data_IF_933349449283
#
_entry.id   IF_933349449283
#
_cell.length_a   1.000
_cell.length_b   1.000
_cell.length_c   1.000
_cell.angle_alpha   90.00
_cell.angle_beta   90.00
_cell.angle_gamma   90.00
#
_symmetry.space_group_name_H-M   'P 1'
#
loop_
_entity.id
_entity.type
_entity.pdbx_description
1 polymer ?
#
# COMPACT_ATOMS: atom_id res chain seq x y z
N UNK A 1 -6.99 -12.55 -5.04
CA UNK A 1 -6.45 -12.23 -6.45
C UNK A 1 -5.04 -11.92 -6.68
N UNK A 2 -4.33 -12.19 -7.30
CA UNK A 2 -2.67 -12.01 -7.66
C UNK A 2 -2.74 -12.15 -9.07
N UNK A 3 -1.89 -11.58 -9.24
CA UNK A 3 -0.83 -11.48 -10.58
C UNK A 3 0.26 -12.72 -10.42
N UNK A 4 0.51 -13.14 -9.44
CA UNK A 4 1.74 -13.91 -9.01
C UNK A 4 0.90 -15.35 -8.52
N UNK A 5 1.30 -16.18 -9.50
CA UNK A 5 0.49 -17.41 -8.99
C UNK A 5 1.03 -18.41 -7.58
N UNK A 6 2.30 -18.49 -7.49
CA UNK A 6 2.90 -18.70 -6.38
C UNK A 6 2.73 -18.31 -4.76
N UNK A 7 3.03 -16.83 -4.73
CA UNK A 7 2.51 -16.30 -3.60
C UNK A 7 0.51 -16.44 -3.37
N UNK A 8 -0.13 -16.66 -4.60
CA UNK A 8 -1.49 -16.63 -4.54
C UNK A 8 -1.61 -18.04 -3.80
N UNK A 9 -0.65 -19.12 -4.81
CA UNK A 9 -1.03 -20.43 -4.08
C UNK A 9 -0.73 -20.63 -2.90
N UNK A 10 0.31 -19.67 -1.92
CA UNK A 10 0.89 -20.21 -0.70
C UNK A 10 -0.74 -19.23 0.26
N UNK A 11 -1.20 -18.07 -0.24
CA UNK A 11 -2.27 -17.51 0.52
C UNK A 11 -3.54 -18.54 0.67
N UNK A 12 -3.89 -19.15 -0.59
CA UNK A 12 -4.39 -20.44 -0.57
C UNK A 12 -4.82 -21.23 0.02
N UNK A 13 -3.62 -21.60 0.77
CA UNK A 13 -2.99 -22.50 1.79
C UNK A 13 -3.27 -22.08 3.30
N UNK A 14 -2.67 -20.90 3.19
CA UNK A 14 -3.13 -20.41 4.53
C UNK A 14 -4.34 -19.87 4.90
N UNK A 15 -5.46 -19.30 4.16
CA UNK A 15 -6.33 -19.78 4.35
C UNK A 15 -7.43 -20.74 4.60
N UNK A 16 -7.05 -22.07 3.75
CA UNK A 16 -7.76 -23.71 3.87
C UNK A 16 -7.45 -24.23 5.14
N UNK A 17 -6.11 -23.25 5.79
CA UNK A 17 -6.59 -23.54 7.70
C UNK A 17 -7.82 -23.39 8.60
N UNK A 18 -8.22 -22.22 7.84
CA UNK A 18 -9.51 -21.78 8.84
C UNK A 18 -10.26 -22.11 8.61
N UNK A 19 -10.63 -23.27 7.89
CA UNK A 19 -11.91 -23.74 7.23
C UNK A 19 -13.08 -22.79 6.93
N UNK A 20 -12.44 -22.49 6.02
CA UNK A 20 -13.42 -21.34 5.23
C UNK A 20 -13.41 -21.63 3.81
N UNK A 21 -14.37 -21.02 2.90
CA UNK A 21 -14.45 -21.23 1.33
C UNK A 21 -13.71 -20.42 1.11
N UNK A 22 -12.88 -20.87 0.05
CA UNK A 22 -11.65 -20.20 -0.82
C UNK A 22 -11.98 -20.04 -2.20
N UNK A 23 -11.62 -19.13 -2.99
CA UNK A 23 -11.72 -18.86 -4.00
C UNK A 23 -10.00 -18.28 -4.77
N UNK A 24 -9.72 -18.74 -6.20
CA UNK A 24 -8.50 -17.96 -6.29
C UNK A 24 -8.73 -17.45 -7.67
N UNK A 25 -8.10 -16.34 -7.94
CA UNK A 25 -8.29 -15.84 -9.31
C UNK A 25 -6.54 -15.31 -10.03
N UNK A 26 -6.25 -15.46 -10.96
CA UNK A 26 -4.70 -15.02 -11.17
C UNK A 26 -5.63 -13.79 -11.99
N UNK A 27 -4.97 -12.68 -11.76
CA UNK A 27 -5.63 -11.63 -12.48
C UNK A 27 -4.77 -10.50 -12.32
N UNK A 28 -4.63 -9.57 -12.93
CA UNK A 28 -3.76 -8.23 -13.62
C UNK A 28 -5.21 -7.61 -13.25
N UNK A 29 -4.56 -6.17 -12.07
CA UNK A 29 -5.45 -5.05 -11.83
C UNK A 29 -5.56 -4.15 -12.66
N UNK A 30 -4.40 -4.29 -13.45
CA UNK A 30 -4.35 -3.22 -14.67
C UNK A 30 -5.13 -3.79 -16.07
N UNK A 31 -5.75 -4.80 -15.89
CA UNK A 31 -6.44 -5.41 -16.57
C UNK A 31 -8.44 -4.78 -16.26
N UNK A 32 -8.66 -4.25 -17.04
CA UNK A 32 -10.08 -3.83 -16.93
C UNK A 32 -11.35 -4.70 -16.94
N UNK A 33 -10.99 -5.06 -18.34
CA UNK A 33 -11.66 -6.64 -18.30
C UNK A 33 -12.15 -7.24 -17.54
N UNK A 34 -10.81 -7.89 -17.04
CA UNK A 34 -10.84 -8.63 -16.24
C UNK A 34 -11.44 -8.67 -14.61
N UNK A 35 -11.27 -7.24 -14.32
CA UNK A 35 -11.70 -6.60 -13.28
C UNK A 35 -13.09 -6.53 -13.34
N UNK A 36 -13.87 -6.22 -14.38
CA UNK A 36 -15.00 -6.07 -15.03
C UNK A 36 -16.06 -6.89 -14.48
N UNK A 37 -15.76 -8.27 -14.67
CA UNK A 37 -15.84 -9.55 -14.83
C UNK A 37 -15.77 -10.34 -13.36
N UNK A 38 -14.65 -9.69 -12.32
CA UNK A 38 -14.57 -10.49 -11.50
C UNK A 38 -15.54 -10.61 -10.50
N UNK A 39 -16.42 -9.47 -10.03
CA UNK A 39 -17.75 -9.47 -9.05
C UNK A 39 -18.64 -10.75 -9.16
N UNK A 40 -18.64 -11.23 -10.53
CA UNK A 40 -19.85 -11.95 -10.66
C UNK A 40 -18.98 -13.32 -10.63
N UNK A 41 -17.99 -13.44 -11.33
CA UNK A 41 -17.59 -14.56 -10.78
C UNK A 41 -17.44 -14.95 -8.89
N UNK A 42 -16.97 -14.12 -8.32
CA UNK A 42 -17.30 -14.16 -6.83
C UNK A 42 -18.52 -14.61 -6.33
N UNK A 43 -19.75 -13.66 -6.74
CA UNK A 43 -21.09 -14.04 -6.11
C UNK A 43 -21.36 -15.48 -6.97
N UNK A 44 -21.11 -16.01 -7.85
CA UNK A 44 -21.74 -16.83 -8.47
C UNK A 44 -20.93 -18.34 -7.45
N UNK A 45 -19.86 -18.00 -7.03
CA UNK A 45 -18.64 -19.25 -6.31
C UNK A 45 -19.32 -18.96 -4.22
N UNK A 46 -19.42 -17.47 -4.18
CA UNK A 46 -19.58 -17.14 -2.36
C UNK A 46 -20.72 -16.84 -1.94
N UNK A 47 -22.43 -16.40 -3.19
CA UNK A 47 -23.19 -15.88 -3.86
C UNK A 47 -23.39 -14.38 -2.84
N UNK A 48 -22.69 -14.04 -2.60
CA UNK A 48 -22.32 -12.50 -2.10
C UNK A 48 -20.77 -11.84 -2.09
N UNK A 49 -20.64 -10.36 -1.52
CA UNK A 49 -19.68 -9.79 -1.44
C UNK A 49 -19.99 -8.79 -0.48
N UNK A 50 -19.34 -8.79 0.86
CA UNK A 50 -19.64 -8.23 1.81
C UNK A 50 -18.32 -6.77 2.15
N UNK A 51 -16.91 -7.24 1.31
CA UNK A 51 -15.55 -6.54 1.39
C UNK A 51 -14.76 -6.36 0.35
N UNK A 52 -14.36 -5.92 0.07
CA UNK A 52 -13.57 -5.14 -0.43
C UNK A 52 -12.10 -4.63 -0.22
N UNK A 53 -10.94 -5.17 -0.67
CA UNK A 53 -9.95 -4.75 -0.14
C UNK A 53 -9.01 -4.45 -1.61
N UNK A 54 -8.80 -3.29 -2.04
CA UNK A 54 -8.02 -2.60 -2.99
C UNK A 54 -6.54 -2.67 -2.50
N UNK A 55 -5.75 -3.76 -2.33
CA UNK A 55 -4.76 -3.65 -1.82
C UNK A 55 -3.05 -3.91 -2.60
N UNK A 56 -3.45 -4.22 -3.83
CA UNK A 56 -2.65 -4.29 -5.39
C UNK A 56 -1.72 -3.16 -4.96
N UNK A 57 -0.64 -3.17 -5.54
CA UNK A 57 0.34 -1.91 -5.61
C UNK A 57 1.47 -2.60 -5.54
N UNK A 58 2.30 -1.46 -6.59
CA UNK A 58 4.11 -1.55 -7.05
C UNK A 58 4.45 -0.43 -6.85
N UNK A 59 5.68 -0.32 -6.48
CA UNK A 59 6.99 1.02 -6.81
C UNK A 59 7.78 1.02 -8.40
N UNK A 60 8.27 2.47 -8.00
CA UNK A 60 9.75 2.27 -8.59
C UNK A 60 10.71 3.25 -7.97
N UNK A 61 11.71 3.16 -8.64
CA UNK A 61 13.22 4.14 -7.21
C UNK A 61 13.90 4.59 -8.48
N UNK A 62 12.85 5.42 -9.15
CA UNK A 62 13.56 6.47 -10.45
C UNK A 62 13.22 7.92 -10.01
N UNK A 63 14.41 8.75 -10.05
CA UNK A 63 14.05 10.66 -10.75
C UNK A 63 13.47 10.52 -11.65
N UNK A 64 12.64 11.36 -12.12
CA UNK A 64 11.29 11.82 -12.62
C UNK A 64 11.75 12.22 -14.10
N UNK A 65 12.89 12.69 -13.81
CA UNK A 65 13.78 13.01 -15.15
C UNK A 65 13.99 12.00 -15.98
N UNK A 66 14.39 10.94 -15.33
CA UNK A 66 14.89 9.61 -15.88
C UNK A 66 14.18 8.37 -15.01
N UNK A 67 11.86 9.11 -15.52
CA UNK A 67 11.25 8.16 -15.53
C UNK A 67 11.01 7.63 -17.15
N UNK A 68 10.79 6.35 -17.55
CA UNK A 68 10.11 5.84 -19.01
C UNK A 68 8.68 5.94 -18.58
N UNK A 69 8.19 5.99 -19.42
CA UNK A 69 6.67 5.96 -19.96
C UNK A 69 6.07 5.05 -19.68
N UNK A 70 6.62 3.84 -19.71
CA UNK A 70 6.67 2.44 -19.63
C UNK A 70 6.08 2.48 -17.62
N UNK A 71 7.12 2.70 -17.43
CA UNK A 71 7.47 2.44 -15.70
C UNK A 71 6.16 3.36 -15.33
N UNK A 72 5.90 4.82 -16.01
CA UNK A 72 4.77 5.54 -15.23
C UNK A 72 3.60 5.22 -15.34
N UNK A 73 3.35 4.55 -16.78
CA UNK A 73 1.94 3.90 -16.61
C UNK A 73 1.62 2.71 -16.38
N UNK A 74 2.25 1.96 -16.04
CA UNK A 74 2.54 0.50 -15.39
C UNK A 74 2.09 0.85 -13.45
N UNK A 75 3.12 1.65 -13.29
CA UNK A 75 1.93 2.02 -11.80
C UNK A 75 1.02 3.18 -11.56
N UNK A 76 0.86 3.79 -12.71
CA UNK A 76 -0.64 4.28 -12.76
C UNK A 76 -1.55 3.46 -13.04
N UNK A 77 -1.59 2.23 -13.54
CA UNK A 77 -2.38 1.10 -14.10
C UNK A 77 -2.82 0.38 -12.55
N UNK A 78 -1.66 -0.31 -12.53
CA UNK A 78 -2.16 -0.83 -11.63
C UNK A 78 -2.54 0.03 -9.83
N UNK A 79 -1.64 1.39 -9.24
CA UNK A 79 -1.91 1.60 -7.78
C UNK A 79 -3.04 2.36 -8.23
N UNK A 80 -3.71 3.30 -9.14
CA UNK A 80 -4.94 4.15 -9.27
C UNK A 80 -5.87 3.66 -10.29
N UNK A 81 -5.56 3.15 -11.56
CA UNK A 81 -6.72 2.67 -12.14
C UNK A 81 -7.23 1.50 -11.63
N UNK A 82 -6.52 0.32 -11.64
CA UNK A 82 -6.86 -0.69 -10.70
C UNK A 82 -7.69 -0.79 -9.63
N UNK A 83 -7.28 0.56 -8.67
CA UNK A 83 -8.38 0.55 -7.82
C UNK A 83 -9.50 1.30 -8.21
N UNK A 84 -9.68 2.34 -9.01
CA UNK A 84 -11.03 2.66 -9.31
C UNK A 84 -12.10 1.85 -10.22
N UNK A 85 -11.02 1.26 -10.91
CA UNK A 85 -11.72 0.12 -11.61
C UNK A 85 -12.53 -1.16 -10.60
N UNK A 86 -11.94 -1.28 -9.86
CA UNK A 86 -12.29 -2.24 -8.63
C UNK A 86 -13.46 -1.57 -8.29
N UNK A 87 -13.19 -0.78 -7.63
CA UNK A 87 -13.99 -0.19 -6.49
C UNK A 87 -15.84 0.19 -7.36
N UNK A 88 -15.81 0.49 -9.20
CA UNK A 88 -16.74 1.04 -9.82
C UNK A 88 -16.91 -0.69 -10.21
N UNK A 89 -16.72 -1.30 -10.53
CA UNK A 89 -17.19 -2.89 -10.67
C UNK A 89 -17.84 -3.23 -9.42
N UNK A 90 -17.51 -3.25 -8.20
CA UNK A 90 -18.00 -3.84 -7.10
C UNK A 90 -18.72 -2.88 -6.47
N UNK A 91 -19.16 -1.87 -6.26
CA UNK A 91 -20.57 -1.18 -6.26
C UNK A 91 -21.83 -1.69 -6.06
N UNK A 92 -22.38 -2.09 -7.74
CA UNK A 92 -23.45 -2.55 -7.75
C UNK A 92 -23.42 -3.87 -6.70
N UNK A 93 -22.76 -4.83 -6.64
CA UNK A 93 -22.93 -5.94 -5.17
C UNK A 93 -22.74 -5.65 -4.14
N UNK A 94 -22.45 -4.59 -3.62
CA UNK A 94 -22.36 -4.08 -1.95
C UNK A 94 -23.25 -3.36 -1.47
N UNK A 95 -24.01 -2.04 -2.73
CA UNK A 95 -25.23 -1.03 -2.55
C UNK A 95 -26.40 -1.83 -1.81
N UNK A 96 -26.36 -3.01 -1.50
CA UNK A 96 -27.87 -4.26 -1.13
C UNK A 96 -27.60 -4.79 -0.17
N UNK A 97 -26.02 -4.57 0.41
CA UNK A 97 -25.76 -5.15 1.77
C UNK A 97 -26.37 -4.72 2.76
N UNK A 98 -26.59 -5.35 4.13
CA UNK A 98 -27.26 -4.65 5.43
C UNK A 98 -25.71 -3.85 6.22
N UNK A 99 -24.28 -4.17 5.93
CA UNK A 99 -22.87 -4.10 6.22
C UNK A 99 -21.94 -4.25 5.03
N UNK A 100 -21.52 -3.25 4.39
CA UNK A 100 -20.45 -3.42 3.07
C UNK A 100 -19.36 -2.32 3.58
N UNK A 101 -18.23 -3.11 3.12
CA UNK A 101 -17.27 -1.93 2.62
C UNK A 101 -15.72 -2.42 1.83
N UNK A 102 -15.26 -0.90 0.75
CA UNK A 102 -14.77 -0.96 0.21
C UNK A 102 -13.39 0.01 0.93
N UNK A 103 -12.19 -0.90 0.76
CA UNK A 103 -10.66 -0.24 1.73
C UNK A 103 -9.75 -0.19 0.48
N UNK A 104 -9.37 1.03 0.23
CA UNK A 104 -8.26 1.26 -0.73
C UNK A 104 -7.39 1.60 -0.10
N UNK A 105 -6.06 0.50 -0.43
CA UNK A 105 -4.81 1.28 0.28
C UNK A 105 -4.25 2.23 -0.59
N UNK A 106 -4.53 3.31 0.01
CA UNK A 106 -3.35 4.53 0.16
C UNK A 106 -1.82 4.13 0.78
N UNK A 107 -0.76 5.17 1.20
CA UNK A 107 0.52 5.00 1.53
C UNK A 107 0.39 6.28 2.49
N UNK A 108 1.15 6.58 3.67
CA UNK A 108 1.46 7.75 4.27
C UNK A 108 2.42 8.59 2.82
N UNK A 109 2.90 7.80 2.08
CA UNK A 109 3.22 8.54 0.59
C UNK A 109 1.95 9.12 -0.02
N UNK A 110 0.98 9.11 0.45
CA UNK A 110 -0.38 9.81 -0.09
C UNK A 110 -0.45 11.58 0.59
N UNK A 111 0.10 11.35 2.02
CA UNK A 111 0.54 12.76 2.43
C UNK A 111 1.50 13.46 2.21
N UNK A 112 2.55 12.61 2.37
CA UNK A 112 4.27 13.39 2.17
C UNK A 112 4.58 12.96 1.48
N UNK A 113 5.65 13.49 0.68
CA UNK A 113 6.48 13.23 -0.96
C UNK A 113 8.10 13.55 -0.12
N UNK A 114 8.48 12.22 -1.05
CA UNK A 114 10.36 12.13 -0.84
C UNK A 114 10.74 12.31 -2.48
N UNK A 115 12.04 12.73 -2.84
CA UNK A 115 12.63 12.48 -3.60
C UNK A 115 12.18 10.80 -4.42
N UNK A 116 12.62 10.68 -5.67
CA UNK A 116 12.71 9.08 -6.64
C UNK A 116 11.83 8.60 -6.24
N UNK A 117 10.04 8.92 -5.72
CA UNK A 117 9.23 8.17 -6.29
C UNK A 117 7.99 9.31 -6.81
N UNK A 118 8.17 9.77 -7.53
CA UNK A 118 6.81 10.79 -8.22
C UNK A 118 6.29 9.97 -8.75
N UNK A 119 6.13 9.03 -9.28
CA UNK A 119 4.45 8.19 -9.83
C UNK A 119 3.74 7.83 -8.86
N UNK A 120 4.90 6.85 -7.72
CA UNK A 120 4.15 6.21 -6.36
C UNK A 120 3.26 7.15 -5.83
N UNK A 121 4.03 8.61 -5.60
CA UNK A 121 3.17 9.83 -4.98
C UNK A 121 2.02 10.34 -5.61
N UNK A 122 1.86 10.55 -6.29
CA UNK A 122 1.36 10.52 -7.87
C UNK A 122 0.14 9.92 -7.29
N UNK A 123 0.01 8.45 -7.31
CA UNK A 123 -0.65 7.58 -7.26
C UNK A 123 -1.19 7.55 -6.11
N UNK A 124 -1.11 7.50 -5.09
CA UNK A 124 -1.30 7.53 -3.44
C UNK A 124 -1.44 8.48 -3.20
N UNK A 125 -1.47 10.03 -3.32
CA UNK A 125 -2.32 11.49 -3.31
C UNK A 125 -3.75 10.96 -4.11
N UNK A 126 -3.53 10.63 -5.25
CA UNK A 126 -4.90 10.47 -6.27
C UNK A 126 -6.12 9.12 -5.83
N UNK A 127 -4.90 8.26 -5.39
CA UNK A 127 -5.92 7.19 -4.24
C UNK A 127 -6.60 7.69 -3.28
N UNK A 128 -6.30 8.24 -2.15
CA UNK A 128 -6.62 9.04 -0.93
C UNK A 128 -7.37 10.23 -1.37
N UNK A 129 -7.60 11.28 -2.18
CA UNK A 129 -8.45 12.30 -3.04
C UNK A 129 -9.31 11.53 -3.33
N UNK A 130 -9.70 10.26 -4.29
CA UNK A 130 -10.40 9.30 -5.13
C UNK A 130 -11.19 8.70 -3.37
N UNK A 131 -10.75 8.49 -2.86
CA UNK A 131 -11.90 7.74 -1.72
C UNK A 131 -11.99 8.54 -0.46
N UNK A 132 -11.43 9.19 -0.29
CA UNK A 132 -12.13 10.57 0.49
C UNK A 132 -13.70 11.12 -0.08
N UNK A 133 -13.46 11.59 -1.14
CA UNK A 133 -14.80 12.00 -1.90
C UNK A 133 -15.85 10.99 -1.75
N UNK A 134 -15.11 9.66 -2.93
CA UNK A 134 -16.40 8.80 -2.44
C UNK A 134 -16.86 8.32 -0.82
N UNK A 135 -16.22 8.64 -0.50
CA UNK A 135 -16.58 7.80 0.94
C UNK A 135 -17.49 9.42 1.53
N UNK A 136 -17.46 10.45 0.86
CA UNK A 136 -18.62 11.24 1.48
C UNK A 136 -19.86 11.15 0.58
N UNK A 137 -19.82 10.77 -1.16
CA UNK A 137 -21.11 10.62 -1.72
C UNK A 137 -21.74 9.26 -1.30
N UNK A 138 -21.05 8.37 -0.90
CA UNK A 138 -21.61 7.29 -0.37
C UNK A 138 -22.24 7.20 0.94
N UNK A 139 -21.86 8.15 1.88
CA UNK A 139 -22.55 8.61 2.94
C UNK A 139 -24.01 9.46 3.20
N UNK A 140 -24.06 10.08 2.00
CA UNK A 140 -25.30 10.94 1.51
C UNK A 140 -26.12 9.79 1.06
N UNK A 141 -25.67 8.92 0.11
CA UNK A 141 -26.66 7.92 -0.79
C UNK A 141 -26.41 6.31 -0.16
N UNK A 142 -26.03 5.72 0.09
CA UNK A 142 -25.86 4.51 1.06
C UNK A 142 -25.13 4.61 2.26
N UNK A 143 -25.55 4.73 3.04
CA UNK A 143 -25.11 4.62 4.25
C UNK A 143 -24.39 3.48 5.22
N UNK A 144 -25.13 2.39 4.45
CA UNK A 144 -24.38 0.72 4.81
C UNK A 144 -23.37 0.50 4.16
N UNK A 145 -22.76 1.22 3.08
CA UNK A 145 -21.51 1.01 2.01
C UNK A 145 -20.14 2.20 3.01
N UNK A 146 -19.70 1.57 3.62
CA UNK A 146 -18.52 2.40 4.00
C UNK A 146 -16.80 2.25 3.38
N UNK A 147 -16.34 3.33 2.84
CA UNK A 147 -15.55 3.28 2.06
C UNK A 147 -14.21 4.09 2.92
N UNK A 148 -13.00 3.36 2.83
CA UNK A 148 -12.31 3.12 4.01
C UNK A 148 -10.79 3.65 3.44
N UNK A 149 -9.64 4.69 3.73
CA UNK A 149 -8.61 4.61 3.09
C UNK A 149 -7.44 4.28 4.04
N UNK A 150 -6.64 3.53 3.45
CA UNK A 150 -5.67 3.31 4.51
C UNK A 150 -4.38 3.50 4.15
N UNK A 151 -3.64 4.37 5.35
CA UNK A 151 -2.36 4.68 4.82
C UNK A 151 -1.30 4.53 5.60
N UNK A 152 -0.61 3.00 5.22
CA UNK A 152 1.02 2.29 5.87
C UNK A 152 1.53 3.28 6.12
N UNK A 153 2.39 3.17 6.53
CA UNK A 153 3.69 3.55 7.45
C UNK A 153 4.21 2.54 6.73
N UNK A 154 5.96 1.86 7.18
CA UNK A 154 6.89 0.86 6.82
C UNK A 154 5.87 -0.29 7.46
N UNK A 155 5.69 -0.84 6.72
CA UNK A 155 5.11 -2.53 6.91
C UNK A 155 5.98 -3.45 5.67
N UNK A 156 6.66 -4.44 6.58
CA UNK A 156 7.33 -5.15 6.30
C UNK A 156 7.23 -6.23 5.22
N UNK A 157 6.50 -5.61 3.89
CA UNK A 157 6.06 -6.45 2.71
C UNK A 157 7.23 -6.44 1.42
N UNK A 158 6.88 -7.24 0.06
CA UNK A 158 7.89 -7.80 -0.65
C UNK A 158 7.46 -6.35 -1.28
N UNK A 159 6.73 -5.52 -1.39
CA UNK A 159 6.90 -4.12 -2.24
C UNK A 159 8.31 -3.44 -2.53
N UNK A 160 9.16 -3.36 -2.18
CA UNK A 160 10.81 -3.29 -2.74
C UNK A 160 11.12 -4.38 -3.48
N UNK A 161 11.21 -5.65 -2.93
CA UNK A 161 11.42 -6.65 -4.46
C UNK A 161 10.37 -6.87 -5.66
N UNK A 162 9.22 -6.19 -5.52
CA UNK A 162 8.48 -6.37 -6.45
C UNK A 162 8.28 -4.63 -7.40
N UNK A 163 9.35 -4.18 -7.07
CA UNK A 163 9.33 -2.52 -7.53
C UNK A 163 10.17 -2.77 -9.29
N UNK A 164 10.41 -1.80 -9.87
CA UNK A 164 10.93 -2.37 -10.80
C UNK A 164 12.06 -0.84 -10.57
N UNK A 165 13.18 -1.55 -10.13
CA UNK A 165 14.40 -0.43 -9.95
C UNK A 165 15.31 -1.61 -10.64
N UNK A 166 16.07 -0.76 -11.99
CA UNK A 166 17.40 -0.98 -12.11
C UNK A 166 19.12 -0.77 -11.00
N UNK A 167 19.97 -1.75 -10.94
CA UNK A 167 20.75 -1.90 -10.45
C UNK A 167 21.79 -0.96 -10.29
N UNK A 168 22.28 -0.24 -12.23
CA UNK A 168 23.13 0.12 -12.53
C UNK A 168 22.59 1.88 -12.18
N UNK A 169 21.16 2.05 -12.38
CA UNK A 169 20.78 3.87 -12.10
C UNK A 169 20.83 3.61 -9.99
N UNK A 170 20.71 2.81 -9.58
CA UNK A 170 20.56 2.37 -7.88
C UNK A 170 22.10 3.12 -7.28
N UNK A 171 23.34 1.92 -8.35
CA UNK A 171 24.14 2.53 -8.07
C UNK A 171 24.90 3.89 -8.18
N UNK A 172 24.25 4.10 -9.40
CA UNK A 172 24.89 5.57 -10.13
C UNK A 172 24.12 6.59 -8.84
N UNK A 173 22.85 6.22 -8.26
CA UNK A 173 22.24 7.67 -6.63
C UNK A 173 23.01 7.36 -5.69
N UNK A 174 23.60 6.35 -5.60
CA UNK A 174 24.65 6.03 -4.24
C UNK A 174 25.63 6.98 -4.21
N UNK A 175 26.53 6.77 -5.77
CA UNK A 175 27.27 7.70 -5.66
C UNK A 175 27.58 9.42 -6.11
N UNK A 176 26.07 9.75 -6.22
CA UNK A 176 25.98 11.01 -6.43
C UNK A 176 25.58 11.32 -5.44
N UNK A 177 24.83 10.80 -4.24
CA UNK A 177 24.12 11.19 -2.72
C UNK A 177 25.84 10.95 -2.17
N UNK A 178 26.68 12.44 -2.13
CA UNK A 178 27.48 12.58 -1.50
C UNK A 178 27.28 12.36 -0.08
N UNK A 179 28.23 11.76 0.94
CA UNK A 179 27.86 11.35 2.17
C UNK A 179 27.74 12.49 3.29
N UNK A 180 26.99 13.10 3.10
CA UNK A 180 26.48 14.41 3.48
C UNK A 180 25.27 14.36 4.23
N UNK A 181 24.71 13.50 3.98
CA UNK A 181 23.54 13.14 4.70
C UNK A 181 23.12 11.71 5.59
N UNK A 182 22.93 12.15 6.99
CA UNK A 182 22.54 11.07 7.54
C UNK A 182 21.30 9.81 7.51
N UNK A 183 21.06 10.31 6.42
CA UNK A 183 20.29 8.92 5.37
C UNK A 183 20.67 8.56 4.67
N UNK A 184 21.69 8.75 3.85
CA UNK A 184 22.95 8.31 2.87
C UNK A 184 24.33 7.46 3.55
N UNK A 185 24.10 7.61 4.68
CA UNK A 185 25.51 6.75 5.41
C UNK A 185 25.31 5.43 5.45
N UNK A 186 24.08 5.00 5.35
CA UNK A 186 24.01 3.12 6.26
C UNK A 186 23.06 2.59 5.03
N UNK A 187 22.67 2.78 3.36
CA UNK A 187 22.12 2.61 2.85
C UNK A 187 22.71 1.31 2.14
N UNK A 188 21.71 0.25 1.74
CA UNK A 188 22.32 -0.96 1.82
C UNK A 188 22.86 -0.75 0.35
N UNK A 189 23.85 -1.22 0.21
CA UNK A 189 24.71 -1.89 -1.51
C UNK A 189 23.78 -2.43 -2.64
N UNK A 190 22.55 -2.83 -2.25
CA UNK A 190 22.43 -3.88 -3.81
C UNK A 190 20.88 -3.55 -3.16
N UNK A 191 20.28 -3.19 -4.12
CA UNK A 191 18.53 -3.63 -4.19
C UNK A 191 17.96 -4.95 -3.16
N UNK A 192 18.49 -6.14 -3.18
CA UNK A 192 18.38 -7.11 -2.50
C UNK A 192 18.10 -6.89 -1.62
N UNK A 193 19.21 -6.30 -0.56
CA UNK A 193 19.43 -5.63 0.85
C UNK A 193 18.19 -5.03 1.26
N UNK A 194 18.26 -3.87 -0.06
CA UNK A 194 17.47 -2.63 0.46
C UNK A 194 15.69 -3.93 0.60
N UNK A 195 15.37 -4.27 -0.41
CA UNK A 195 14.08 -4.98 -0.22
C UNK A 195 14.28 -6.25 1.51
N UNK A 196 15.65 -6.45 1.77
CA UNK A 196 15.61 -7.65 2.54
C UNK A 196 15.26 -6.58 4.48
N UNK A 197 16.23 -5.58 4.16
CA UNK A 197 15.72 -4.62 5.22
C UNK A 197 14.61 -4.01 5.14
N UNK A 198 13.44 -3.85 4.15
CA UNK A 198 12.55 -3.53 4.48
C UNK A 198 11.84 -3.91 4.83
N UNK A 199 11.49 -5.27 4.25
CA UNK A 199 11.09 -6.23 4.67
C UNK A 199 11.43 -6.81 5.91
N UNK A 200 12.16 -7.05 6.83
CA UNK A 200 12.45 -7.30 7.84
C UNK A 200 12.44 -5.72 8.96
N UNK A 201 12.87 -5.02 8.69
CA UNK A 201 12.68 -3.62 9.42
C UNK A 201 11.58 -2.84 9.60
N UNK A 202 10.11 -3.56 9.26
CA UNK A 202 8.68 -3.40 8.34
C UNK A 202 8.01 -3.84 9.54
N UNK A 203 6.68 -3.27 9.69
CA UNK A 203 5.49 -3.90 11.14
C UNK A 203 4.99 -4.64 10.52
N UNK A 204 5.08 -6.09 10.89
CA UNK A 204 4.78 -7.24 10.34
C UNK A 204 3.11 -7.13 9.82
N UNK A 205 2.92 -7.86 8.45
CA UNK A 205 1.89 -7.80 7.41
C UNK A 205 0.76 -8.28 8.53
N UNK A 206 0.86 -9.11 9.72
CA UNK A 206 -0.52 -9.56 10.07
C UNK A 206 -0.98 -8.38 11.17
N UNK A 207 0.07 -8.06 11.58
CA UNK A 207 -0.27 -6.56 12.42
C UNK A 207 -1.12 -5.65 11.74
N UNK A 208 -0.63 -5.13 11.05
CA UNK A 208 -1.12 -4.03 9.98
C UNK A 208 -2.71 -5.21 9.62
N UNK A 209 -3.07 -6.08 9.08
CA UNK A 209 -3.94 -6.42 9.15
C UNK A 209 -5.21 -6.45 9.70
N UNK A 210 -4.42 -6.92 10.92
CA UNK A 210 -5.55 -6.04 12.57
C UNK A 210 -5.84 -5.28 12.34
N UNK A 211 -5.10 -3.75 12.56
CA UNK A 211 -4.79 -2.70 12.56
C UNK A 211 -6.19 -2.39 11.45
N UNK A 212 -6.24 -2.46 10.23
CA UNK A 212 -7.00 -2.35 9.33
C UNK A 212 -8.44 -2.61 9.53
N UNK A 213 -8.43 -4.06 9.93
CA UNK A 213 -9.93 -4.51 10.26
C UNK A 213 -10.26 -3.94 11.45
N UNK A 214 -9.57 -3.35 12.56
CA UNK A 214 -10.27 -2.67 13.78
C UNK A 214 -10.77 -1.69 13.15
N UNK A 215 -9.79 -0.82 12.44
CA UNK A 215 -10.28 0.50 11.63
C UNK A 215 -11.69 0.56 11.31
N UNK A 216 -11.86 -0.72 10.37
CA UNK A 216 -13.33 -0.56 9.77
C UNK A 216 -14.37 -1.37 10.85
N UNK A 217 -14.04 -2.08 11.28
CA UNK A 217 -15.29 -2.43 12.41
C UNK A 217 -15.42 -1.20 13.12
N UNK A 218 -14.35 0.24 13.16
CA UNK A 218 -14.53 1.37 14.14
C UNK A 218 -15.20 2.47 12.94
N UNK A 219 -15.54 2.05 11.69
CA UNK A 219 -16.15 2.94 10.91
C UNK A 219 -15.38 4.35 10.19
N UNK A 220 -13.87 3.79 10.59
CA UNK A 220 -13.08 5.19 10.55
C UNK A 220 -12.67 5.60 9.09
N UNK A 221 -12.83 6.19 8.61
CA UNK A 221 -12.64 7.11 6.89
C UNK A 221 -11.02 6.87 6.50
N UNK A 222 -9.88 6.93 7.72
CA UNK A 222 -8.81 7.21 7.30
C UNK A 222 -8.58 6.26 8.26
N UNK A 223 -7.19 5.28 8.24
CA UNK A 223 -6.88 4.29 8.96
C UNK A 223 -4.95 4.27 8.79
N UNK A 224 -4.81 4.65 9.79
CA UNK A 224 -3.10 4.93 10.22
C UNK A 224 -2.36 3.45 10.51
N UNK A 225 -1.61 3.36 9.98
CA UNK A 225 -0.89 1.98 9.88
C UNK A 225 0.86 2.41 10.71
N UNK A 226 1.11 2.28 11.94
CA UNK A 226 1.94 2.69 12.29
C UNK A 226 2.22 4.00 12.95
N UNK A 227 3.49 4.09 13.54
CA UNK A 227 3.18 5.17 14.23
C UNK A 227 4.15 6.21 13.83
N UNK A 228 4.94 5.78 12.82
CA UNK A 228 5.55 6.27 11.43
C UNK A 228 4.77 7.30 10.75
N UNK A 229 3.36 6.69 10.15
CA UNK A 229 2.67 7.29 9.66
C UNK A 229 1.97 8.49 10.24
N UNK A 230 1.47 8.08 11.42
CA UNK A 230 0.47 9.45 12.37
C UNK A 230 1.44 10.53 12.75
N UNK A 231 2.74 10.46 12.66
CA UNK A 231 3.82 11.36 13.07
C UNK A 231 4.12 12.05 11.75
N UNK A 232 3.97 11.40 10.23
CA UNK A 232 4.48 12.22 9.46
C UNK A 232 3.02 13.01 9.05
N UNK A 233 1.80 12.73 8.98
CA UNK A 233 1.00 13.16 9.01
C UNK A 233 0.26 14.43 9.67
N UNK A 234 1.06 14.11 10.73
CA UNK A 234 0.81 15.41 11.98
C UNK A 234 1.81 16.19 11.13
N UNK A 235 3.30 15.91 11.60
CA UNK A 235 4.55 17.00 10.99
C UNK A 235 4.08 18.08 9.17
N UNK A 236 3.23 16.93 9.00
CA UNK A 236 2.80 17.36 7.03
C UNK A 236 2.10 18.78 7.46
N UNK A 237 0.69 18.34 8.51
CA UNK A 237 -0.23 19.34 8.94
C UNK A 237 0.37 20.59 9.57
N UNK A 238 1.41 20.35 10.29
CA UNK A 238 1.66 21.76 11.38
C UNK A 238 2.55 22.32 10.38
N UNK A 239 3.70 21.99 9.75
CA UNK A 239 4.77 22.33 9.18
C UNK A 239 4.23 21.82 7.51
N UNK A 240 3.55 22.37 6.84
CA UNK A 240 3.03 21.66 5.19
C UNK A 240 4.35 22.80 4.37
N UNK A 241 4.74 23.37 4.38
CA UNK A 241 6.21 23.72 3.57
C UNK A 241 7.57 23.17 4.22
N UNK A 242 7.60 22.75 5.69
CA UNK A 242 9.05 22.57 5.68
C UNK A 242 8.97 21.09 6.42
N UNK A 243 7.78 19.83 6.03
CA UNK A 243 7.98 19.05 7.26
C UNK A 243 8.86 17.69 6.59
N UNK A 244 9.82 17.85 4.78
CA UNK A 244 10.64 17.42 4.66
C UNK A 244 11.83 17.81 5.44
N UNK A 245 12.56 19.05 6.27
CA UNK A 245 13.09 19.30 6.97
C UNK A 245 13.26 18.70 8.55
N UNK A 246 12.15 18.35 8.62
CA UNK A 246 11.76 18.29 10.23
C UNK A 246 11.88 16.55 9.90
N UNK A 247 11.71 16.03 9.10
CA UNK A 247 11.27 14.50 8.97
C UNK A 247 12.81 13.57 9.46
N UNK A 248 14.14 13.93 9.22
CA UNK A 248 15.00 12.99 9.89
C UNK A 248 14.85 13.38 11.54
N UNK A 249 14.69 14.21 12.22
CA UNK A 249 14.35 14.50 13.18
C UNK A 249 13.88 13.44 14.01
N UNK A 250 12.14 13.33 13.01
CA UNK A 250 11.48 12.10 13.51
C UNK A 250 11.55 10.51 13.60
N UNK A 251 12.40 10.32 12.31
CA UNK A 251 12.60 9.10 12.14
C UNK A 251 13.98 8.71 12.77
N UNK A 252 15.20 9.35 12.65
CA UNK A 252 16.30 8.99 13.42
C UNK A 252 16.06 7.76 14.52
N UNK A 253 15.16 8.63 15.89
CA UNK A 253 14.63 8.11 17.03
C UNK A 253 13.83 6.61 16.72
N UNK A 254 13.56 6.53 15.58
CA UNK A 254 12.84 5.85 15.41
C UNK A 254 13.43 4.65 14.82
N UNK A 255 13.85 4.65 13.75
CA UNK A 255 15.38 4.33 13.94
C UNK A 255 16.45 3.43 14.50
N UNK A 256 16.79 4.26 15.33
CA UNK A 256 18.06 3.66 16.47
C UNK A 256 17.06 3.03 17.75
N UNK A 257 15.92 3.40 17.92
CA UNK A 257 15.36 2.47 18.71
C UNK A 257 15.13 0.89 18.28
N UNK A 258 14.71 0.84 17.14
CA UNK A 258 14.11 -0.59 16.72
C UNK A 258 15.81 -1.44 16.39
N UNK A 259 17.35 -0.79 16.60
CA UNK A 259 17.73 -1.97 15.94
C UNK A 259 18.14 -2.11 17.68
N UNK A 260 17.43 -2.14 18.51
CA UNK A 260 18.07 -2.91 20.14
C UNK A 260 17.24 -4.05 20.44
N UNK A 261 16.40 -4.43 20.06
CA UNK A 261 15.85 -5.73 20.52
C UNK A 261 16.47 -7.24 19.76
N UNK A 262 16.91 -7.27 20.73
CA UNK A 262 18.00 -9.09 20.30
C UNK A 262 16.87 -10.00 20.29
N UNK A 263 17.30 -10.91 19.03
CA UNK A 263 16.27 -11.93 18.38
C UNK A 263 15.99 -12.80 19.53
N UNK A 264 14.99 -12.59 20.23
CA UNK A 264 14.94 -14.05 20.95
C UNK A 264 14.71 -15.24 20.05
N UNK A 265 16.07 -16.28 20.13
CA UNK A 265 15.44 -17.30 19.60
C UNK A 265 14.04 -18.49 20.26
N UNK A 266 13.67 -18.46 19.25
CA UNK A 266 12.43 -19.50 20.14
C UNK A 266 13.17 -21.01 19.18
N UNK A 267 13.31 -21.60 20.83
CA UNK A 267 13.27 -22.67 20.56
C UNK A 267 11.68 -23.77 20.69
#
# INVERSE_FOLDING_TARGET
>A
CDVNKETLDETVEMLRKHNVSVSSHLLDVADKEAIEALPQKVVDQHGKVDLVFNNAGVSTGKHFKDMEEENWDWVMDINLHGVINSTRAFIPHLKDRPEAAIINTSSIFGMVAVPGQTVYHATKFAVRGFTESLALEMAETNENLQIHCVHPGHVGTNIVANSRMDEESYKESLEQENNSSIFTRNRPATIEEMAESFKEGGMHPSKAAQIILSGVKKKRRRIFIGLDSKLLELSQRIFPNKYHRIWPFFMIPLMIFRDKKPIKSLN
#
